data_IF_012717288978
#
_entry.id   IF_012717288978
#
_cell.length_a   1.000
_cell.length_b   1.000
_cell.length_c   1.000
_cell.angle_alpha   90.00
_cell.angle_beta   90.00
_cell.angle_gamma   90.00
#
_symmetry.space_group_name_H-M   'P 1'
#
loop_
_entity.id
_entity.type
_entity.pdbx_description
1 polymer ?
#
# COMPACT_ATOMS: atom_id res chain seq x y z
N UNK A 1 -13.63 4.97 -30.11
CA UNK A 1 -12.99 6.63 -30.32
C UNK A 1 -11.87 5.97 -30.96
N UNK A 2 -11.01 5.49 -30.29
CA UNK A 2 -9.22 5.25 -30.53
C UNK A 2 -8.69 3.46 -31.36
N UNK A 3 -10.09 2.77 -32.04
CA UNK A 3 -10.09 1.63 -32.08
C UNK A 3 -8.47 1.27 -33.52
N UNK A 4 -8.82 2.19 -33.85
CA UNK A 4 -7.83 2.26 -34.89
C UNK A 4 -6.15 2.80 -34.53
N UNK A 5 -6.09 3.51 -32.99
CA UNK A 5 -4.49 3.81 -32.94
C UNK A 5 -4.47 3.01 -31.37
N UNK A 6 -5.42 1.99 -30.93
CA UNK A 6 -5.12 1.56 -29.67
C UNK A 6 -3.78 0.57 -29.82
N UNK A 7 -2.86 0.67 -29.57
CA UNK A 7 -1.96 -0.44 -29.14
C UNK A 7 -1.72 -0.82 -27.81
N UNK A 8 -1.68 -0.58 -26.42
CA UNK A 8 -2.15 -1.12 -25.47
C UNK A 8 -3.12 -0.87 -24.20
N UNK A 9 -3.17 -1.66 -23.92
CA UNK A 9 -3.99 -1.35 -21.92
C UNK A 9 -3.50 -1.52 -21.56
N UNK A 10 -2.69 -1.06 -20.33
CA UNK A 10 -2.19 -1.20 -18.75
C UNK A 10 -3.59 -1.12 -17.92
N UNK A 11 -3.42 -2.42 -17.11
CA UNK A 11 -4.71 -2.04 -15.85
C UNK A 11 -3.74 -2.96 -14.86
N UNK A 12 -4.55 -2.72 -13.57
CA UNK A 12 -3.75 -3.64 -12.57
C UNK A 12 -5.53 -4.22 -12.13
N UNK A 13 -4.90 -5.11 -11.96
CA UNK A 13 -5.98 -6.67 -11.07
C UNK A 13 -5.68 -7.00 -9.70
N UNK A 14 -6.82 -7.02 -9.11
CA UNK A 14 -7.32 -6.22 -8.80
C UNK A 14 -7.21 -5.04 -8.66
N UNK A 15 -8.34 -3.82 -9.35
CA UNK A 15 -7.34 -2.51 -9.25
C UNK A 15 -7.65 -1.73 -7.83
N UNK A 16 -6.64 -0.85 -7.85
CA UNK A 16 -6.19 -0.03 -6.88
C UNK A 16 -7.40 0.81 -5.76
N UNK A 17 -8.65 0.73 -6.59
CA UNK A 17 -9.99 1.05 -5.78
C UNK A 17 -10.13 -0.15 -4.62
N UNK A 18 -9.63 -1.57 -4.94
CA UNK A 18 -10.13 -2.35 -3.79
C UNK A 18 -11.06 -3.51 -4.49
N UNK A 19 -11.19 -3.18 -5.68
CA UNK A 19 -12.58 -3.49 -5.91
C UNK A 19 -11.66 -5.15 -7.07
N UNK A 20 -12.91 -6.20 -7.63
CA UNK A 20 -12.67 -7.20 -8.70
C UNK A 20 -13.59 -6.36 -9.76
N UNK A 21 -12.97 -6.00 -10.81
CA UNK A 21 -13.37 -5.28 -11.99
C UNK A 21 -14.26 -6.98 -12.76
N UNK A 22 -15.91 -7.11 -12.94
CA UNK A 22 -16.46 -7.97 -13.20
C UNK A 22 -16.17 -7.84 -14.91
N UNK A 23 -16.09 -6.49 -15.54
CA UNK A 23 -16.09 -6.71 -16.92
C UNK A 23 -14.81 -6.97 -17.08
N UNK A 24 -13.61 -7.31 -16.64
CA UNK A 24 -12.32 -7.66 -17.51
C UNK A 24 -12.35 -8.09 -18.59
N UNK A 25 -13.00 -9.12 -18.54
CA UNK A 25 -12.65 -10.11 -19.78
C UNK A 25 -13.03 -9.64 -20.70
N UNK A 26 -14.25 -8.48 -20.84
CA UNK A 26 -14.89 -7.86 -21.90
C UNK A 26 -13.91 -6.70 -22.53
N UNK A 27 -13.50 -6.18 -21.25
CA UNK A 27 -12.58 -5.14 -21.63
C UNK A 27 -10.82 -5.63 -22.57
N UNK A 28 -11.01 -6.98 -22.29
CA UNK A 28 -9.88 -7.30 -22.84
C UNK A 28 -9.69 -7.68 -24.18
N UNK A 29 -11.18 -8.45 -24.21
CA UNK A 29 -11.52 -8.81 -25.69
C UNK A 29 -11.67 -7.39 -26.90
N UNK A 30 -12.04 -6.64 -25.80
CA UNK A 30 -12.38 -5.20 -26.99
C UNK A 30 -11.09 -4.42 -27.18
N UNK A 31 -10.02 -4.93 -25.99
CA UNK A 31 -8.79 -4.22 -26.95
C UNK A 31 -7.67 -5.28 -27.80
N UNK A 32 -8.15 -6.36 -27.39
CA UNK A 32 -7.68 -7.45 -28.92
C UNK A 32 -8.90 -7.27 -30.04
N UNK A 33 -9.82 -6.72 -30.16
CA UNK A 33 -10.64 -6.92 -31.33
C UNK A 33 -10.40 -5.56 -31.90
N UNK A 34 -9.54 -4.32 -31.11
CA UNK A 34 -8.91 -3.89 -31.63
C UNK A 34 -7.20 -3.85 -32.33
N UNK A 35 -6.45 -5.07 -31.90
CA UNK A 35 -5.10 -5.29 -32.32
C UNK A 35 -4.37 -4.55 -31.21
N UNK A 36 -4.96 -4.42 -30.21
CA UNK A 36 -4.12 -4.44 -28.84
C UNK A 36 -3.58 -4.97 -28.23
N UNK A 37 -2.39 -4.78 -26.90
CA UNK A 37 -2.04 -5.53 -25.99
C UNK A 37 -2.31 -5.46 -24.60
N UNK A 38 -3.01 -6.42 -23.44
CA UNK A 38 -3.29 -6.02 -22.34
C UNK A 38 -2.16 -6.19 -21.52
N UNK A 39 -1.61 -5.32 -20.80
CA UNK A 39 -0.73 -5.30 -19.66
C UNK A 39 -1.78 -5.70 -18.44
N UNK A 40 -0.94 -6.74 -18.14
CA UNK A 40 -1.63 -6.90 -16.39
C UNK A 40 -0.56 -6.62 -15.30
N UNK A 41 -0.73 -5.28 -14.30
CA UNK A 41 -0.09 -4.90 -13.55
C UNK A 41 -0.53 -6.20 -12.64
N UNK A 42 0.69 -7.13 -11.69
CA UNK A 42 0.54 -7.70 -11.05
C UNK A 42 0.82 -8.07 -9.27
N UNK A 43 1.32 -6.17 -9.01
CA UNK A 43 1.05 -5.35 -7.86
C UNK A 43 0.56 -6.54 -6.60
N UNK A 44 -1.02 -6.95 -6.98
CA UNK A 44 -1.65 -7.15 -6.60
C UNK A 44 -2.42 -8.60 -6.59
N UNK A 45 -1.27 -8.98 -7.00
CA UNK A 45 -1.35 -10.72 -7.29
C UNK A 45 -1.47 -11.47 -6.04
N UNK A 46 -1.36 -11.18 -4.74
CA UNK A 46 -1.90 -11.82 -3.30
C UNK A 46 -3.15 -11.57 -3.49
N UNK A 47 -4.18 -11.25 -4.10
CA UNK A 47 -5.61 -11.31 -3.73
C UNK A 47 -5.98 -12.34 -4.99
N UNK A 48 -5.31 -12.82 -6.09
CA UNK A 48 -5.75 -14.14 -6.98
C UNK A 48 -5.03 -15.04 -7.22
N UNK A 49 -3.78 -15.03 -6.13
CA UNK A 49 -2.83 -16.69 -6.71
C UNK A 49 -3.81 -17.74 -5.92
N UNK A 50 -3.77 -19.14 -6.43
CA UNK A 50 -4.65 -20.13 -6.86
C UNK A 50 -6.36 -19.84 -7.22
N UNK A 51 -6.50 -18.30 -7.15
CA UNK A 51 -8.10 -18.45 -7.32
C UNK A 51 -8.04 -17.95 -8.84
N UNK A 52 -7.32 -17.59 -9.49
CA UNK A 52 -7.61 -16.57 -10.84
C UNK A 52 -6.34 -16.70 -11.54
N UNK A 53 -6.27 -16.63 -12.81
CA UNK A 53 -4.77 -16.38 -14.12
C UNK A 53 -5.27 -15.29 -15.07
N UNK A 54 -3.94 -14.68 -14.85
CA UNK A 54 -4.10 -13.21 -15.63
C UNK A 54 -4.23 -13.57 -17.39
N UNK A 55 -3.51 -14.53 -17.51
CA UNK A 55 -3.65 -14.83 -19.14
C UNK A 55 -5.21 -16.01 -19.08
N UNK A 56 -5.71 -16.18 -18.49
CA UNK A 56 -6.66 -17.07 -18.60
C UNK A 56 -8.46 -16.17 -19.29
N UNK A 57 -7.94 -14.39 -18.53
CA UNK A 57 -9.09 -13.61 -18.74
C UNK A 57 -7.83 -12.56 -19.75
N UNK A 58 -7.44 -12.99 -20.79
CA UNK A 58 -6.91 -11.94 -21.53
C UNK A 58 -5.69 -11.15 -21.23
N UNK A 59 -4.88 -11.25 -20.26
CA UNK A 59 -3.69 -10.67 -20.10
C UNK A 59 -2.84 -10.92 -21.31
N UNK A 60 -1.90 -10.06 -21.88
CA UNK A 60 -0.65 -10.84 -22.79
C UNK A 60 0.37 -10.51 -22.19
N UNK A 61 0.53 -9.57 -21.27
CA UNK A 61 1.78 -9.31 -20.06
C UNK A 61 1.51 -9.00 -18.69
N UNK A 62 2.50 -9.80 -18.20
CA UNK A 62 2.58 -9.19 -16.98
C UNK A 62 3.86 -9.02 -16.13
N UNK A 63 3.85 -8.18 -14.94
CA UNK A 63 4.88 -8.20 -13.78
C UNK A 63 4.15 -9.05 -12.78
N UNK A 64 5.61 -9.17 -11.93
CA UNK A 64 4.38 -9.43 -10.82
C UNK A 64 5.96 -9.00 -9.41
N UNK A 65 5.18 -8.53 -8.43
CA UNK A 65 6.18 -7.73 -7.05
C UNK A 65 5.90 -8.98 -6.73
N UNK A 66 7.44 -9.50 -6.11
CA UNK A 66 7.63 -10.51 -5.46
C UNK A 66 8.21 -10.08 -4.22
N UNK A 67 8.22 -8.64 -3.82
CA UNK A 67 8.39 -8.03 -2.69
C UNK A 67 7.05 -7.84 -1.69
N UNK A 68 6.01 -8.53 -2.75
CA UNK A 68 4.57 -8.14 -2.08
C UNK A 68 3.92 -9.65 -1.83
N UNK A 69 3.70 -10.39 -2.72
CA UNK A 69 3.04 -11.47 -2.98
C UNK A 69 4.33 -12.57 -2.51
N UNK A 70 5.31 -12.77 -2.63
CA UNK A 70 6.24 -13.72 -2.79
C UNK A 70 7.43 -13.58 -1.72
N UNK A 71 7.48 -12.43 -0.43
CA UNK A 71 8.23 -12.41 0.71
C UNK A 71 9.75 -11.70 0.29
N UNK A 72 9.86 -11.43 -0.76
CA UNK A 72 11.66 -10.64 -0.64
C UNK A 72 11.45 -9.59 -0.14
N UNK A 73 12.77 -9.07 0.41
CA UNK A 73 12.62 -7.76 0.94
C UNK A 73 12.26 -6.25 -0.03
N UNK A 74 11.71 -5.96 0.36
CA UNK A 74 11.84 -4.28 -0.40
C UNK A 74 13.00 -3.54 0.21
N UNK A 75 13.00 -3.20 1.75
CA UNK A 75 14.48 -2.71 1.99
C UNK A 75 14.69 -1.35 1.71
N UNK A 76 13.13 -0.32 1.62
CA UNK A 76 13.46 1.13 1.52
C UNK A 76 14.35 1.12 -0.22
N UNK A 77 14.03 0.38 -1.21
CA UNK A 77 14.73 0.28 -2.67
C UNK A 77 16.04 -0.84 -2.78
N UNK A 78 15.63 -1.98 -2.01
CA UNK A 78 16.92 -2.82 -2.15
C UNK A 78 16.54 -3.66 -3.18
N UNK A 79 17.43 -5.17 -3.12
CA UNK A 79 18.04 -5.65 -4.08
C UNK A 79 16.17 -6.03 -5.00
N UNK A 80 16.24 -5.99 -6.93
CA UNK A 80 14.96 -5.83 -7.12
C UNK A 80 15.07 -7.25 -8.04
N UNK A 81 14.30 -8.23 -8.23
CA UNK A 81 13.43 -8.88 -9.20
C UNK A 81 12.58 -8.74 -9.18
N UNK A 82 11.60 -8.42 -10.46
CA UNK A 82 10.74 -8.54 -10.89
C UNK A 82 10.19 -9.54 -12.31
N UNK A 83 9.67 -10.87 -12.11
CA UNK A 83 9.63 -11.50 -13.62
C UNK A 83 8.52 -10.46 -13.88
N UNK A 84 8.54 -11.30 -15.30
CA UNK A 84 7.84 -10.94 -16.58
C UNK A 84 7.47 -12.19 -17.11
N UNK A 85 6.15 -12.53 -17.55
CA UNK A 85 5.95 -13.21 -18.06
C UNK A 85 4.84 -12.67 -19.31
N UNK A 86 4.58 -13.51 -20.57
CA UNK A 86 4.82 -12.88 -22.29
C UNK A 86 3.83 -13.80 -22.36
N UNK A 87 2.53 -13.44 -23.52
CA UNK A 87 2.32 -14.81 -24.77
C UNK A 87 2.98 -15.35 -25.31
N UNK A 88 3.14 -16.38 -26.26
CA UNK A 88 4.02 -16.55 -27.10
C UNK A 88 4.28 -15.97 -28.17
N UNK A 89 3.12 -14.92 -28.44
CA UNK A 89 3.47 -13.95 -29.58
C UNK A 89 4.08 -12.81 -29.60
N UNK A 90 3.85 -12.60 -28.10
CA UNK A 90 5.21 -11.46 -27.90
C UNK A 90 6.61 -11.80 -27.74
N UNK A 91 7.15 -12.84 -27.65
CA UNK A 91 8.48 -13.79 -27.85
C UNK A 91 9.61 -13.18 -27.99
N UNK A 92 9.36 -12.75 -29.44
CA UNK A 92 10.09 -12.07 -30.51
C UNK A 92 10.56 -10.97 -30.35
N UNK A 93 9.65 -10.02 -29.71
CA UNK A 93 10.02 -8.20 -28.78
C UNK A 93 10.43 -8.79 -27.51
N UNK A 94 10.95 -9.70 -26.65
CA UNK A 94 11.54 -9.56 -25.32
C UNK A 94 12.68 -9.15 -25.71
N UNK A 95 13.37 -8.34 -24.75
CA UNK A 95 14.46 -8.03 -24.31
C UNK A 95 15.57 -8.81 -24.15
N UNK A 96 16.89 -8.94 -24.77
CA UNK A 96 17.79 -9.75 -25.37
C UNK A 96 18.68 -8.94 -23.88
N UNK A 97 19.56 -10.29 -23.82
CA UNK A 97 21.13 -9.46 -22.97
C UNK A 97 22.11 -10.31 -23.31
N UNK A 98 23.45 -9.39 -23.37
CA UNK A 98 25.23 -10.44 -23.86
C UNK A 98 25.20 -11.67 -22.77
N UNK A 99 25.45 -11.17 -21.75
CA UNK A 99 25.64 -11.80 -20.16
C UNK A 99 24.97 -12.95 -20.13
N UNK A 100 23.10 -13.15 -20.79
CA UNK A 100 22.20 -13.86 -20.47
C UNK A 100 22.65 -15.08 -22.13
N UNK A 101 22.42 -16.55 -22.09
CA UNK A 101 22.71 -17.05 -23.09
C UNK A 101 21.32 -17.84 -23.98
N UNK A 102 20.75 -16.70 -23.58
CA UNK A 102 18.97 -16.95 -24.70
C UNK A 102 19.08 -16.26 -25.73
N UNK A 103 18.94 -16.85 -26.87
CA UNK A 103 18.51 -16.91 -28.12
C UNK A 103 17.38 -15.81 -28.14
N UNK A 104 17.76 -14.41 -28.16
CA UNK A 104 16.39 -13.71 -28.01
C UNK A 104 16.85 -12.91 -29.12
N UNK A 105 16.08 -12.53 -29.74
CA UNK A 105 16.55 -12.01 -31.50
C UNK A 105 17.00 -10.66 -31.29
N UNK A 106 16.40 -10.01 -31.08
CA UNK A 106 17.26 -8.27 -31.86
C UNK A 106 16.81 -7.10 -30.99
N UNK A 107 16.41 -7.14 -29.82
CA UNK A 107 16.52 -5.79 -28.78
C UNK A 107 17.60 -6.03 -27.58
N UNK A 108 18.04 -4.66 -27.51
CA UNK A 108 19.06 -4.31 -26.50
C UNK A 108 18.49 -4.85 -25.21
N UNK A 109 19.52 -4.99 -24.18
CA UNK A 109 19.61 -5.20 -22.69
C UNK A 109 18.75 -3.70 -22.15
N UNK A 110 17.23 -3.95 -21.41
CA UNK A 110 16.84 -3.06 -20.56
C UNK A 110 17.15 -2.24 -19.18
N UNK A 111 18.39 -4.11 -19.14
CA UNK A 111 18.98 -3.28 -17.27
C UNK A 111 20.32 -3.69 -17.72
N UNK A 112 21.26 -3.48 -16.58
CA UNK A 112 22.95 -3.90 -16.53
C UNK A 112 23.09 -5.27 -16.25
N UNK A 113 21.95 -5.55 -15.67
CA UNK A 113 21.95 -7.09 -14.93
C UNK A 113 20.71 -8.08 -15.77
N UNK A 114 21.24 -9.26 -16.34
CA UNK A 114 20.28 -9.98 -17.24
C UNK A 114 19.14 -10.21 -16.35
N UNK A 115 19.10 -10.29 -14.97
CA UNK A 115 18.52 -11.34 -14.14
C UNK A 115 17.74 -10.71 -12.91
N UNK A 116 17.93 -9.13 -12.72
CA UNK A 116 17.91 -8.37 -11.66
C UNK A 116 19.17 -9.14 -10.34
N UNK A 117 18.67 -8.90 -9.35
CA UNK A 117 19.21 -9.03 -8.13
C UNK A 117 19.11 -10.92 -7.99
N UNK A 118 19.27 -11.66 -8.88
CA UNK A 118 18.67 -13.14 -8.46
C UNK A 118 19.24 -13.92 -7.06
N UNK A 119 20.00 -13.46 -6.23
CA UNK A 119 20.20 -14.49 -4.93
C UNK A 119 19.17 -14.56 -4.24
N UNK A 120 18.04 -12.73 -4.10
CA UNK A 120 16.95 -13.05 -3.20
C UNK A 120 15.98 -14.28 -4.01
N UNK A 121 15.63 -14.82 -5.17
CA UNK A 121 14.90 -15.85 -5.65
C UNK A 121 14.63 -17.11 -4.61
N UNK A 122 15.79 -17.40 -4.25
CA UNK A 122 15.51 -18.35 -2.95
C UNK A 122 14.95 -18.22 -2.33
N UNK A 123 14.47 -16.91 -2.07
CA UNK A 123 13.26 -16.71 -0.95
C UNK A 123 11.95 -17.15 -0.77
N UNK A 124 11.52 -16.33 -2.39
CA UNK A 124 10.33 -17.15 -2.82
C UNK A 124 10.00 -18.33 -3.17
N UNK A 125 11.26 -18.99 -3.42
CA UNK A 125 11.22 -20.19 -3.91
C UNK A 125 11.12 -21.18 -2.36
N UNK A 126 11.34 -20.82 -1.30
CA UNK A 126 11.22 -21.58 -0.02
C UNK A 126 9.93 -20.95 0.26
N UNK A 127 9.24 -20.33 0.26
CA UNK A 127 8.14 -19.59 0.15
C UNK A 127 6.95 -20.25 -0.18
N UNK A 128 7.03 -20.57 -1.45
CA UNK A 128 6.48 -21.36 -2.26
C UNK A 128 6.29 -23.03 -2.12
N UNK A 129 7.80 -23.26 -1.71
CA UNK A 129 8.00 -24.92 -1.44
C UNK A 129 6.52 -24.72 0.70
N UNK A 130 7.34 -23.74 1.20
CA UNK A 130 6.61 -24.11 2.29
C UNK A 130 5.25 -23.95 2.84
N UNK A 131 4.28 -23.04 1.54
CA UNK A 131 3.31 -23.03 1.65
C UNK A 131 2.71 -23.97 0.65
N UNK A 132 2.95 -24.40 -0.98
CA UNK A 132 2.13 -25.24 -0.95
C UNK A 132 1.15 -24.68 -1.94
N UNK A 133 0.32 -25.58 -2.76
CA UNK A 133 -0.95 -24.75 -3.23
C UNK A 133 -1.78 -24.84 -2.42
N UNK A 134 -2.21 -25.37 -1.22
CA UNK A 134 -3.62 -24.87 -0.64
C UNK A 134 -3.13 -23.52 0.34
N UNK A 135 -1.81 -23.49 0.31
CA UNK A 135 -1.22 -22.58 1.91
C UNK A 135 -1.43 -20.97 1.07
N UNK A 136 -0.90 -21.30 -0.80
CA UNK A 136 -1.27 -20.01 -1.46
C UNK A 136 -2.25 -19.46 -1.69
N UNK A 137 -3.34 -20.40 -1.78
CA UNK A 137 -4.91 -20.32 -1.59
C UNK A 137 -5.64 -19.72 -0.35
N UNK A 138 -5.29 -20.16 0.46
CA UNK A 138 -5.42 -19.87 2.16
C UNK A 138 -5.12 -18.36 2.25
N UNK A 139 -3.59 -18.19 2.04
CA UNK A 139 -2.90 -17.06 1.75
C UNK A 139 -4.32 -16.12 1.32
N UNK A 140 -4.65 -16.08 -0.15
CA UNK A 140 -4.95 -14.92 -0.87
C UNK A 140 -6.43 -15.13 -0.21
N UNK A 141 -7.13 -16.05 0.03
CA UNK A 141 -8.79 -15.94 0.67
C UNK A 141 -8.68 -15.18 2.19
N UNK A 142 -7.78 -15.13 3.44
CA UNK A 142 -7.46 -14.72 4.36
C UNK A 142 -7.05 -12.79 4.24
N UNK A 143 -6.29 -13.41 3.09
CA UNK A 143 -5.78 -11.28 2.74
C UNK A 143 -7.48 -10.92 2.17
N UNK A 144 -8.68 -11.42 1.64
CA UNK A 144 -9.28 -11.07 0.99
C UNK A 144 -10.64 -11.01 1.92
N UNK A 145 -10.65 -12.20 2.97
CA UNK A 145 -11.47 -11.81 4.20
C UNK A 145 -10.95 -10.93 5.25
N UNK A 146 -9.75 -10.86 5.55
CA UNK A 146 -8.89 -9.59 6.31
C UNK A 146 -9.89 -8.26 5.82
N UNK A 147 -9.29 -8.22 4.68
CA UNK A 147 -9.86 -6.42 4.53
C UNK A 147 -11.35 -6.29 4.61
N UNK A 148 -12.48 -7.67 4.20
CA UNK A 148 -13.69 -7.41 4.22
C UNK A 148 -14.26 -7.09 5.59
N UNK A 149 -13.19 -7.90 6.66
CA UNK A 149 -13.55 -7.79 8.25
C UNK A 149 -13.24 -6.52 8.50
N UNK A 150 -12.16 -5.61 8.05
CA UNK A 150 -11.71 -4.38 8.82
C UNK A 150 -13.33 -3.95 8.56
N UNK A 151 -13.15 -3.79 6.77
CA UNK A 151 -14.04 -3.07 6.43
C UNK A 151 -15.09 -2.97 6.81
N UNK A 152 -16.12 -3.91 7.34
CA UNK A 152 -17.19 -4.49 7.52
C UNK A 152 -17.44 -3.38 9.10
N UNK A 153 -16.22 -3.40 10.29
CA UNK A 153 -16.38 -3.06 11.19
C UNK A 153 -16.12 -1.65 11.27
N UNK A 154 -15.51 -1.28 10.58
CA UNK A 154 -15.67 0.05 10.20
C UNK A 154 -16.61 1.22 9.44
N UNK A 155 -17.28 0.06 8.78
CA UNK A 155 -18.18 0.95 7.74
C UNK A 155 -19.28 2.17 8.25
N UNK A 156 -19.61 1.71 9.89
CA UNK A 156 -20.25 2.75 10.49
C UNK A 156 -20.05 4.04 10.73
N UNK A 157 -18.71 4.13 11.35
CA UNK A 157 -17.30 5.14 11.46
C UNK A 157 -16.98 5.84 10.49
N UNK A 158 -16.41 4.89 9.05
CA UNK A 158 -15.86 5.66 8.02
C UNK A 158 -16.59 4.97 6.76
N UNK A 159 -17.00 5.93 5.69
CA UNK A 159 -17.74 5.35 4.73
C UNK A 159 -16.50 4.48 3.82
N UNK A 160 -17.11 3.69 3.30
CA UNK A 160 -16.28 2.87 2.13
C UNK A 160 -16.11 3.75 1.26
N UNK A 161 -15.16 4.03 0.12
CA UNK A 161 -15.62 5.22 -0.89
C UNK A 161 -15.66 3.91 -1.83
N UNK A 162 -15.42 2.44 -2.25
CA UNK A 162 -15.52 1.71 -2.96
C UNK A 162 -16.21 0.47 -2.72
N UNK A 163 -16.62 -0.05 -2.90
CA UNK A 163 -17.14 -2.03 -2.88
C UNK A 163 -17.84 -2.51 -4.79
N UNK A 164 -17.93 -3.79 -4.38
CA UNK A 164 -17.97 -4.67 -5.61
C UNK A 164 -19.80 -4.53 -5.64
N UNK A 165 -20.52 -5.17 -6.41
CA UNK A 165 -22.15 -5.43 -5.96
C UNK A 165 -22.52 -5.76 -5.23
N UNK A 166 -21.89 -6.64 -4.60
CA UNK A 166 -22.46 -7.14 -2.97
C UNK A 166 -21.78 -6.54 -1.89
N UNK A 167 -21.18 -5.30 -2.31
CA UNK A 167 -21.00 -4.20 -1.01
C UNK A 167 -19.38 -5.00 -0.21
N UNK A 168 -19.04 -5.67 -1.28
CA UNK A 168 -17.53 -6.27 -0.30
C UNK A 168 -16.60 -5.76 -1.49
N UNK A 169 -14.92 -5.62 -0.74
CA UNK A 169 -13.99 -5.46 -1.38
C UNK A 169 -13.04 -6.54 -1.59
N UNK A 170 -11.83 -6.29 -1.89
CA UNK A 170 -11.45 -7.13 -2.45
C UNK A 170 -10.15 -7.49 -1.36
N UNK A 171 -8.92 -7.22 -1.55
CA UNK A 171 -7.57 -7.56 -0.37
C UNK A 171 -7.70 -5.78 0.22
N UNK A 172 -7.95 -4.89 -0.18
CA UNK A 172 -7.90 -3.77 0.50
C UNK A 172 -9.37 -3.11 0.55
N UNK A 173 -9.43 -2.07 1.47
CA UNK A 173 -10.13 -0.74 1.56
C UNK A 173 -10.01 0.57 1.63
N UNK A 174 -10.72 0.69 0.62
CA UNK A 174 -10.42 2.65 0.72
C UNK A 174 -11.50 2.95 1.35
N UNK A 175 -10.85 3.64 2.57
CA UNK A 175 -12.14 4.25 3.68
C UNK A 175 -11.89 6.39 3.49
N UNK A 176 -12.72 6.76 3.66
CA UNK A 176 -13.17 7.82 3.23
C UNK A 176 -13.03 9.09 4.76
N UNK A 177 -12.08 9.91 4.37
CA UNK A 177 -11.60 10.63 5.80
C UNK A 177 -12.12 11.64 5.67
N UNK A 178 -12.75 12.31 4.45
CA UNK A 178 -12.96 13.76 3.72
C UNK A 178 -14.52 14.37 4.42
N UNK A 179 -15.61 13.25 5.45
CA UNK A 179 -16.89 13.73 5.53
C UNK A 179 -16.30 14.39 7.39
N UNK A 180 -15.09 13.35 7.77
CA UNK A 180 -14.80 13.98 8.87
C UNK A 180 -13.69 14.85 9.09
N UNK A 181 -12.91 15.65 7.77
CA UNK A 181 -12.39 16.85 7.83
C UNK A 181 -13.39 18.26 7.65
N UNK A 182 -14.40 17.59 7.18
CA UNK A 182 -15.54 18.63 6.91
C UNK A 182 -15.99 19.26 8.42
N UNK A 183 -16.32 17.88 9.06
CA UNK A 183 -17.52 18.64 10.31
C UNK A 183 -16.34 18.34 11.46
N UNK A 184 -14.96 17.94 11.15
CA UNK A 184 -14.38 18.15 12.58
C UNK A 184 -13.08 19.16 12.23
N UNK A 185 -12.65 19.40 11.02
CA UNK A 185 -11.45 19.80 10.71
C UNK A 185 -9.98 18.93 10.67
N UNK A 186 -10.78 17.54 10.80
CA UNK A 186 -9.72 16.24 11.19
C UNK A 186 -9.19 15.80 10.14
N UNK A 187 -8.06 15.82 9.20
CA UNK A 187 -7.82 15.59 7.92
C UNK A 187 -6.56 14.02 8.11
N UNK A 188 -6.78 13.51 7.05
CA UNK A 188 -6.60 11.83 6.79
C UNK A 188 -5.08 11.56 7.55
N UNK A 189 -3.99 13.02 7.19
CA UNK A 189 -3.22 13.17 7.76
C UNK A 189 -3.01 12.95 9.34
N UNK A 190 -3.48 13.32 9.98
CA UNK A 190 -4.08 13.58 11.31
C UNK A 190 -4.50 12.24 11.87
N UNK A 191 -5.55 11.67 11.21
CA UNK A 191 -5.65 10.51 11.48
C UNK A 191 -4.41 9.17 11.16
N UNK A 192 -3.70 9.42 10.43
CA UNK A 192 -2.58 8.46 10.30
C UNK A 192 -1.29 8.93 11.48
N UNK A 193 -1.69 9.62 11.62
CA UNK A 193 -0.38 10.43 12.72
C UNK A 193 -0.94 10.16 14.32
N UNK A 194 -1.79 9.97 14.42
CA UNK A 194 -2.83 9.63 15.55
C UNK A 194 -2.46 8.08 15.74
N UNK A 195 -2.64 7.32 14.96
CA UNK A 195 -2.03 6.01 14.65
C UNK A 195 -1.12 6.05 15.17
N UNK A 196 0.07 6.56 14.88
CA UNK A 196 1.55 6.17 15.70
C UNK A 196 1.27 6.28 16.89
N UNK A 197 0.66 6.98 17.80
CA UNK A 197 0.36 7.24 19.29
C UNK A 197 -0.54 5.91 19.73
N UNK A 198 -0.66 5.54 18.84
CA UNK A 198 -1.57 4.04 18.74
C UNK A 198 -0.52 3.10 18.85
N UNK A 199 0.76 2.83 18.57
CA UNK A 199 1.54 1.80 17.96
C UNK A 199 0.84 1.20 16.33
N UNK A 200 0.65 1.87 15.62
CA UNK A 200 0.86 1.36 14.56
C UNK A 200 1.38 2.10 13.18
N UNK A 201 1.78 1.45 12.51
CA UNK A 201 2.38 2.04 11.07
C UNK A 201 1.47 2.53 10.23
N UNK A 202 0.73 4.15 10.04
CA UNK A 202 -0.30 3.78 8.91
C UNK A 202 -0.70 3.37 7.83
N UNK A 203 -1.72 3.59 7.66
CA UNK A 203 -2.15 3.08 6.05
C UNK A 203 -1.62 3.97 4.91
N UNK A 204 -1.91 3.52 3.65
CA UNK A 204 -1.63 4.28 2.74
C UNK A 204 -2.43 5.61 2.59
N UNK A 205 -2.06 6.81 2.26
CA UNK A 205 -2.87 7.98 2.44
C UNK A 205 -2.66 8.44 1.07
N UNK A 206 -4.07 8.67 0.81
CA UNK A 206 -4.38 10.07 -0.46
C UNK A 206 -3.88 9.01 -1.50
N UNK A 207 -4.39 7.78 -1.09
CA UNK A 207 -4.14 6.94 -2.39
C UNK A 207 -5.56 5.74 -3.01
N UNK A 208 -5.89 5.57 -3.68
CA UNK A 208 -5.82 6.12 -5.10
C UNK A 208 -6.80 7.63 -5.17
N UNK A 209 -7.30 8.35 -4.27
CA UNK A 209 -8.07 9.45 -4.00
C UNK A 209 -7.62 10.05 -2.51
N UNK A 210 -7.37 11.58 -3.15
CA UNK A 210 -6.95 11.98 -2.14
C UNK A 210 -8.20 12.11 -0.66
N UNK A 211 -8.04 12.37 0.19
CA UNK A 211 -8.25 12.54 1.83
C UNK A 211 -8.84 11.22 2.19
N UNK A 212 -8.65 9.70 1.73
CA UNK A 212 -8.44 8.61 2.12
C UNK A 212 -7.77 7.98 2.67
N UNK A 213 -7.77 6.71 3.30
CA UNK A 213 -6.74 5.96 3.81
C UNK A 213 -7.03 4.42 3.21
N UNK A 214 -6.29 3.96 2.35
CA UNK A 214 -6.22 2.64 1.95
C UNK A 214 -5.77 1.63 3.35
N UNK A 215 -5.97 0.76 3.39
CA UNK A 215 -6.16 -0.29 4.56
C UNK A 215 -6.09 -2.05 3.77
N UNK A 216 -4.72 -2.03 3.67
CA UNK A 216 -4.43 -3.63 3.15
C UNK A 216 -4.04 -4.52 4.61
N UNK A 217 -4.71 -5.33 5.19
CA UNK A 217 -4.07 -5.98 6.47
C UNK A 217 -3.77 -7.15 5.65
N UNK A 218 -3.37 -7.55 4.76
CA UNK A 218 -2.87 -9.11 3.61
C UNK A 218 -3.23 -10.22 4.58
N UNK A 219 -2.81 -11.40 4.38
CA UNK A 219 -2.74 -12.66 5.44
C UNK A 219 -2.10 -12.61 6.59
N UNK A 220 -1.14 -11.90 6.74
CA UNK A 220 0.11 -11.56 7.45
C UNK A 220 -0.17 -11.17 9.02
N UNK A 221 -1.51 -10.63 9.19
CA UNK A 221 -2.00 -9.87 10.63
C UNK A 221 -3.06 -10.95 11.34
N UNK A 222 -3.01 -11.47 12.59
CA UNK A 222 -3.70 -12.37 13.29
C UNK A 222 -5.05 -11.37 13.55
N UNK A 223 -6.26 -12.07 13.68
CA UNK A 223 -7.32 -11.27 14.16
C UNK A 223 -7.79 -10.23 15.25
N UNK A 224 -6.28 -10.81 16.45
CA UNK A 224 -6.05 -9.87 17.30
C UNK A 224 -5.38 -8.62 17.15
N UNK A 225 -4.91 -8.57 16.11
CA UNK A 225 -3.80 -7.25 15.39
C UNK A 225 -5.31 -6.42 14.51
N UNK A 226 -5.83 -7.24 13.93
CA UNK A 226 -7.28 -6.56 13.47
C UNK A 226 -8.11 -5.88 14.26
N UNK A 227 -8.75 -6.32 15.10
CA UNK A 227 -9.20 -5.83 16.18
C UNK A 227 -8.44 -4.40 16.80
N UNK A 228 -7.45 -4.95 16.97
CA UNK A 228 -6.63 -3.60 17.51
C UNK A 228 -6.81 -2.93 17.30
N UNK A 229 -6.65 -2.83 15.48
CA UNK A 229 -6.77 -1.46 14.63
C UNK A 229 -7.69 -1.08 14.18
N UNK A 230 -9.28 -1.85 14.57
CA UNK A 230 -10.77 -1.07 14.37
C UNK A 230 -10.83 -0.56 15.71
N UNK A 231 -10.63 -1.23 16.97
CA UNK A 231 -10.51 -0.58 18.25
C UNK A 231 -9.99 0.87 18.06
N UNK A 232 -8.24 1.35 17.33
CA UNK A 232 -7.56 2.56 17.34
C UNK A 232 -8.35 3.22 16.34
N UNK A 233 -8.59 2.51 15.18
CA UNK A 233 -9.56 3.75 14.39
C UNK A 233 -10.92 4.37 15.25
N UNK A 234 -11.76 3.36 15.72
CA UNK A 234 -12.96 4.03 16.37
C UNK A 234 -12.59 4.44 17.26
N UNK A 235 -11.52 4.78 18.52
CA UNK A 235 -10.99 5.60 18.93
C UNK A 235 -10.69 6.49 18.84
N UNK A 236 -10.04 6.67 17.70
CA UNK A 236 -9.82 8.21 16.79
C UNK A 236 -11.17 8.89 16.08
N UNK A 237 -12.30 7.75 16.02
CA UNK A 237 -13.40 8.84 15.60
C UNK A 237 -13.81 9.25 16.39
N UNK A 238 -13.78 8.44 18.14
CA UNK A 238 -14.74 9.05 18.82
C UNK A 238 -13.77 10.54 19.50
N UNK A 239 -12.44 10.45 19.21
CA UNK A 239 -11.54 11.67 19.77
C UNK A 239 -12.02 12.66 18.39
N UNK A 240 -12.55 12.74 17.57
CA UNK A 240 -12.67 13.12 16.34
C UNK A 240 -14.13 13.76 16.57
N UNK A 241 -14.92 13.23 17.23
CA UNK A 241 -16.38 13.91 17.68
C UNK A 241 -15.68 14.80 19.13
N UNK A 242 -15.51 14.49 19.99
CA UNK A 242 -14.77 15.45 20.86
C UNK A 242 -14.32 16.75 20.60
N UNK A 243 -13.27 16.87 19.41
CA UNK A 243 -13.41 18.15 18.52
C UNK A 243 -14.76 18.80 17.87
N UNK A 244 -15.44 18.13 16.97
CA UNK A 244 -16.86 18.14 16.56
C UNK A 244 -18.07 18.82 17.65
N UNK A 245 -17.67 18.64 19.35
CA UNK A 245 -18.45 18.61 20.30
C UNK A 245 -18.20 19.62 20.58
N UNK A 246 -17.19 20.44 20.32
CA UNK A 246 -16.38 21.27 21.15
C UNK A 246 -15.53 21.11 22.42
N UNK A 247 -15.31 20.03 22.88
CA UNK A 247 -14.29 19.66 24.05
C UNK A 247 -13.49 19.58 23.81
N UNK A 248 -12.93 19.81 22.48
CA UNK A 248 -11.63 20.05 21.94
C UNK A 248 -11.34 21.24 20.75
N UNK A 249 -10.41 22.23 20.99
CA UNK A 249 -10.59 22.96 19.69
C UNK A 249 -9.41 22.38 18.60
N UNK A 250 -10.43 23.05 17.56
CA UNK A 250 -9.88 22.12 16.53
C UNK A 250 -8.63 22.69 16.04
N UNK A 251 -7.74 23.42 16.50
CA UNK A 251 -6.62 23.91 16.41
C UNK A 251 -5.72 23.15 17.32
N UNK A 252 -5.90 22.43 18.71
CA UNK A 252 -5.42 22.02 19.74
C UNK A 252 -6.16 20.68 20.36
N UNK A 253 -5.77 19.72 19.76
CA UNK A 253 -6.51 18.29 20.10
C UNK A 253 -5.68 17.34 19.97
N UNK A 254 -5.44 15.89 20.48
CA UNK A 254 -4.03 14.84 20.25
C UNK A 254 -4.39 14.66 18.89
N UNK A 255 -5.04 14.85 17.70
CA UNK A 255 -5.54 14.61 16.67
C UNK A 255 -4.40 15.22 15.80
N UNK A 256 -4.72 16.47 15.94
CA UNK A 256 -3.68 17.83 14.72
C UNK A 256 -1.85 18.03 15.49
N UNK A 257 -2.28 17.33 17.32
CA UNK A 257 -1.11 17.40 17.45
C UNK A 257 -0.14 15.97 17.26
N UNK A 258 -0.36 14.77 17.18
CA UNK A 258 -0.15 13.54 16.78
C UNK A 258 1.16 13.74 15.92
N UNK A 259 2.45 13.29 16.12
CA UNK A 259 2.32 11.79 16.92
C UNK A 259 3.08 12.60 18.17
N UNK A 260 3.19 12.03 19.37
CA UNK A 260 3.41 12.88 20.47
C UNK A 260 4.77 12.07 20.98
N UNK A 261 6.01 13.12 20.89
CA UNK A 261 7.24 12.37 20.95
C UNK A 261 7.58 12.35 23.05
N UNK A 262 8.51 11.43 23.11
CA UNK A 262 8.86 11.48 24.83
C UNK A 262 9.55 12.92 25.08
N UNK A 263 9.59 13.79 24.34
CA UNK A 263 10.11 15.22 24.69
C UNK A 263 9.29 15.87 25.23
N UNK A 264 8.04 15.87 24.31
CA UNK A 264 7.01 16.72 24.50
C UNK A 264 6.19 16.55 26.17
N UNK A 265 6.53 15.00 26.51
CA UNK A 265 5.78 15.09 27.88
C UNK A 265 6.63 15.86 29.09
N UNK A 266 7.69 16.24 28.73
CA UNK A 266 8.90 16.77 29.92
C UNK A 266 8.70 17.94 29.61
N UNK A 267 8.01 18.98 28.45
CA UNK A 267 7.98 19.82 28.72
C UNK A 267 6.96 20.75 29.08
N UNK A 268 6.78 21.92 29.35
CA UNK A 268 5.54 22.50 29.71
C UNK A 268 4.50 22.03 28.75
N UNK A 269 3.25 21.61 28.98
CA UNK A 269 2.08 21.47 28.73
C UNK A 269 1.10 22.25 28.80
N UNK A 270 0.11 22.80 27.97
CA UNK A 270 -0.45 23.77 27.69
C UNK A 270 -1.90 23.20 26.86
N UNK A 271 -1.68 22.22 26.98
CA UNK A 271 -2.88 21.41 25.67
C UNK A 271 -4.16 21.23 26.74
N UNK A 272 -5.12 21.33 26.00
CA UNK A 272 -6.76 21.36 26.34
C UNK A 272 -6.76 19.88 26.75
N UNK A 273 -5.81 18.41 26.81
CA UNK A 273 -6.29 17.15 26.93
C UNK A 273 -5.15 16.88 27.95
N UNK A 274 -4.94 15.43 28.46
CA UNK A 274 -4.12 15.17 29.34
C UNK A 274 -2.56 14.34 28.84
N UNK A 275 -1.83 14.61 29.72
CA UNK A 275 -0.13 14.02 29.12
C UNK A 275 -0.56 12.37 28.44
N UNK A 276 -1.70 11.96 29.29
CA UNK A 276 -1.93 10.56 29.35
C UNK A 276 -2.94 10.02 28.02
N UNK A 277 -3.75 11.10 28.01
CA UNK A 277 -4.36 11.10 26.74
C UNK A 277 -3.85 10.95 25.45
N UNK A 278 -2.46 11.59 25.35
CA UNK A 278 -1.71 11.88 23.93
C UNK A 278 -1.04 10.77 23.66
N UNK A 279 -0.33 10.61 24.71
CA UNK A 279 0.41 8.75 24.88
C UNK A 279 0.09 7.74 25.14
N UNK A 280 -1.31 7.66 26.09
CA UNK A 280 -1.59 5.69 26.40
C UNK A 280 -2.71 6.28 26.24
N UNK A 281 -3.26 6.42 24.80
CA UNK A 281 -4.58 6.31 24.56
C UNK A 281 -5.38 5.07 25.04
N UNK A 282 -4.58 3.92 24.86
CA UNK A 282 -5.61 2.76 25.25
C UNK A 282 -4.51 2.33 26.36
N UNK A 283 -6.02 1.64 27.57
CA UNK A 283 -5.28 0.79 28.89
C UNK A 283 -4.30 -0.26 28.52
N UNK A 284 -3.01 0.01 29.15
CA UNK A 284 -2.44 -1.15 29.13
C UNK A 284 -1.11 -0.32 28.24
N UNK A 285 -1.13 0.06 27.50
CA UNK A 285 -0.13 0.81 26.11
C UNK A 285 1.35 1.31 26.79
N UNK A 286 1.05 1.65 27.78
CA UNK A 286 2.14 2.38 28.68
C UNK A 286 3.39 0.74 28.59
N UNK A 287 2.97 -0.34 29.07
CA UNK A 287 4.09 -1.70 29.10
C UNK A 287 4.82 -1.69 27.42
N UNK A 288 3.91 -1.54 26.37
CA UNK A 288 5.25 -1.77 25.55
C UNK A 288 4.30 -0.74 23.98
N UNK A 289 4.93 0.81 24.81
CA UNK A 289 4.48 2.14 24.23
C UNK A 289 5.76 1.99 22.89
N UNK A 290 5.43 2.42 21.83
CA UNK A 290 6.36 2.73 20.73
C UNK A 290 6.50 4.28 20.76
N UNK A 291 7.58 5.12 20.96
CA UNK A 291 7.84 6.16 21.09
C UNK A 291 8.66 7.46 20.15
N UNK A 292 7.91 7.70 19.00
CA UNK A 292 8.07 8.50 17.67
C UNK A 292 8.91 9.01 17.98
N UNK A 293 10.26 9.05 17.13
CA UNK A 293 11.66 10.12 17.47
C UNK A 293 11.29 11.15 16.91
N UNK A 294 10.27 11.23 15.95
CA UNK A 294 10.10 13.07 15.49
C UNK A 294 8.56 13.62 15.59
N UNK A 295 7.90 14.51 15.47
CA UNK A 295 6.49 15.14 15.98
C UNK A 295 6.43 15.19 14.14
N UNK A 296 5.41 15.97 13.81
CA UNK A 296 5.31 16.05 12.36
C UNK A 296 6.36 16.94 11.90
N UNK A 297 6.83 16.63 10.41
CA UNK A 297 7.57 17.61 9.61
C UNK A 297 6.69 17.57 8.45
N UNK A 298 7.59 19.16 7.99
CA UNK A 298 7.01 20.01 6.76
C UNK A 298 7.36 19.29 5.37
N UNK A 299 7.48 18.12 5.29
CA UNK A 299 7.75 17.32 4.15
C UNK A 299 7.53 18.41 2.54
N UNK A 300 6.69 19.25 2.50
CA UNK A 300 6.69 20.41 1.22
C UNK A 300 7.82 21.04 1.23
N UNK A 301 8.24 22.01 2.11
CA UNK A 301 9.02 22.51 2.55
C UNK A 301 10.72 21.78 2.37
N UNK A 302 10.39 20.85 2.65
CA UNK A 302 11.75 19.51 2.55
C UNK A 302 12.44 19.57 1.32
N UNK A 303 11.10 19.24 0.58
CA UNK A 303 11.03 18.78 -0.83
C UNK A 303 11.46 19.61 -1.56
N UNK A 304 11.52 21.46 -1.37
CA UNK A 304 11.31 21.95 -2.01
C UNK A 304 12.82 23.03 -1.52
N UNK A 305 13.49 22.79 -0.16
CA UNK A 305 14.64 22.94 0.04
C UNK A 305 15.46 21.76 0.26
N UNK A 306 16.27 21.09 -0.49
CA UNK A 306 17.03 20.25 -0.10
C UNK A 306 18.16 20.50 0.15
N UNK A 307 18.38 20.07 0.94
CA UNK A 307 19.98 19.84 1.75
C UNK A 307 20.81 19.14 0.99
N UNK A 308 22.03 19.38 0.03
CA UNK A 308 23.11 17.96 -0.12
C UNK A 308 23.77 18.36 1.01
N UNK A 309 24.22 17.48 2.04
CA UNK A 309 25.23 17.38 3.06
C UNK A 309 26.40 16.49 2.22
N UNK A 310 26.49 16.50 0.95
CA UNK A 310 27.75 15.65 0.37
C UNK A 310 28.94 16.94 -0.28
N UNK A 311 29.85 16.46 0.14
CA UNK A 311 31.24 17.21 0.32
C UNK A 311 31.37 17.42 -1.06
N UNK A 312 31.52 18.32 -1.84
CA UNK A 312 32.13 18.77 -2.96
C UNK A 312 33.14 18.13 -3.49
N UNK A 313 33.04 17.39 -5.26
CA UNK A 313 34.23 16.71 -5.50
C UNK A 313 35.67 16.83 -5.26
N UNK A 314 35.63 18.28 -5.38
CA UNK A 314 37.24 18.86 -5.13
C UNK A 314 37.64 18.55 -3.48
N UNK A 315 36.68 18.86 -3.01
CA UNK A 315 37.65 17.87 -1.59
C UNK A 315 38.10 16.60 -1.26
N UNK A 316 37.98 16.06 -2.10
CA UNK A 316 38.51 14.17 -2.22
C UNK A 316 39.61 14.53 -3.37
N UNK A 317 40.52 15.30 -3.86
CA UNK A 317 41.68 15.77 -4.70
C UNK A 317 42.45 16.34 -3.21
N UNK A 318 43.40 14.95 -3.27
CA UNK A 318 44.76 16.24 -2.55
C UNK A 318 45.66 15.93 -3.37
N UNK A 319 46.03 17.59 -3.37
CA UNK A 319 47.04 18.09 -3.65
C UNK A 319 48.20 17.19 -3.54
#
# INVERSE_FOLDING_TARGET
>A
EHQETLAALMITYPSTHGVYEEAVVEICDLVHAAGGQVYIDGANTNAVVGYAKFGEFGGDVSHLNLHKTFCIPHGGGGPGVGPVVAREHLREFLPGHQMAQVELPNYGPVSAAPFGSPSILPISWAYIQMMGNQGLMDATAVAVLSANYVAKKLADAFPLLYTGKHGLVAHEAIIDIRPLQASAGIANDDVAKRLIDYGFHAPTMSFPVAGTLMIEPTESEPLEELDRFIDAMLAIRAEAQKVQDGHWPAEDNPLVNAPHTAGQLTSEWEHPYSRETAVFPVAGQAKSKYWPPVRRLDGAFGDRNLVCSCPPIESFIKN
#
